data_IF_868839917197
#
_entry.id   IF_868839917197
#
_cell.length_a   1.000
_cell.length_b   1.000
_cell.length_c   1.000
_cell.angle_alpha   90.00
_cell.angle_beta   90.00
_cell.angle_gamma   90.00
#
_symmetry.space_group_name_H-M   'P 1'
#
loop_
_entity.id
_entity.type
_entity.pdbx_description
1 polymer ?
#
# COMPACT_ATOMS: atom_id res chain seq x y z
N UNK A 1 14.54 6.64 -39.73
CA UNK A 1 14.43 7.32 -38.72
C UNK A 1 13.05 7.05 -39.01
N UNK A 2 12.52 6.72 -37.66
CA UNK A 2 11.32 6.65 -37.52
C UNK A 2 10.13 7.75 -37.62
N UNK A 3 8.96 8.10 -38.65
CA UNK A 3 8.74 9.26 -38.43
C UNK A 3 8.18 10.07 -36.84
N UNK A 4 8.38 11.46 -36.87
CA UNK A 4 7.87 11.93 -35.72
C UNK A 4 6.49 11.61 -35.63
N UNK A 5 6.13 11.27 -34.18
CA UNK A 5 4.48 11.56 -34.35
C UNK A 5 3.89 12.66 -34.72
N UNK A 6 2.76 12.42 -35.42
CA UNK A 6 1.53 13.12 -35.71
C UNK A 6 0.69 13.44 -34.51
N UNK A 7 0.02 14.67 -35.22
CA UNK A 7 -1.29 15.34 -33.64
C UNK A 7 -1.79 13.79 -33.08
N UNK A 8 -2.31 14.21 -32.35
CA UNK A 8 -4.05 13.29 -32.36
C UNK A 8 -5.24 13.94 -32.35
N UNK A 9 -4.77 15.05 -32.73
CA UNK A 9 -6.52 16.20 -33.38
C UNK A 9 -5.97 15.95 -34.84
N UNK A 10 -7.12 15.88 -35.23
CA UNK A 10 -7.57 15.95 -36.79
C UNK A 10 -7.78 16.74 -37.46
N UNK A 11 -7.16 17.63 -36.83
CA UNK A 11 -7.18 18.95 -37.78
C UNK A 11 -8.51 20.21 -38.36
N UNK A 12 -9.37 19.16 -37.93
CA UNK A 12 -10.83 19.56 -38.66
C UNK A 12 -11.89 19.41 -37.59
N UNK A 13 -13.10 19.44 -37.90
CA UNK A 13 -14.33 19.34 -37.07
C UNK A 13 -14.64 17.96 -36.33
N UNK A 14 -15.02 17.75 -35.44
CA UNK A 14 -15.46 16.21 -34.71
C UNK A 14 -16.90 16.50 -34.73
N UNK A 15 -17.84 15.40 -34.70
CA UNK A 15 -19.41 15.00 -34.81
C UNK A 15 -19.58 14.18 -33.74
N UNK A 16 -20.59 14.77 -33.15
CA UNK A 16 -21.10 13.20 -31.49
C UNK A 16 -22.27 13.80 -31.97
N UNK A 17 -22.52 11.93 -32.19
CA UNK A 17 -24.03 11.90 -32.86
C UNK A 17 -24.76 10.42 -31.72
N UNK A 18 -25.79 11.07 -31.27
CA UNK A 18 -26.82 9.85 -30.34
C UNK A 18 -26.84 8.75 -31.68
N UNK A 19 -27.22 7.67 -31.58
CA UNK A 19 -27.92 6.60 -32.01
C UNK A 19 -29.33 6.14 -30.55
N UNK A 20 -30.34 7.04 -31.66
CA UNK A 20 -31.85 7.05 -30.77
C UNK A 20 -31.95 5.77 -30.88
N UNK A 21 -33.57 5.31 -30.16
CA UNK A 21 -34.35 4.91 -30.97
C UNK A 21 -34.38 3.00 -30.74
N UNK A 22 -32.82 2.49 -29.94
CA UNK A 22 -32.40 1.62 -29.61
C UNK A 22 -33.59 0.58 -28.64
N UNK A 23 -33.43 -0.82 -28.56
CA UNK A 23 -34.69 -1.36 -27.87
C UNK A 23 -34.13 -1.43 -25.96
N UNK A 24 -34.53 -1.97 -25.31
CA UNK A 24 -34.37 -1.97 -23.83
C UNK A 24 -33.84 -3.43 -23.86
N UNK A 25 -32.51 -3.66 -24.15
CA UNK A 25 -31.75 -4.73 -24.46
C UNK A 25 -31.96 -5.92 -23.17
N UNK A 26 -32.15 -7.17 -23.53
CA UNK A 26 -31.96 -8.51 -22.33
C UNK A 26 -30.73 -9.27 -22.80
N UNK A 27 -30.58 -10.76 -21.89
CA UNK A 27 -29.83 -11.68 -22.07
C UNK A 27 -29.67 -12.12 -23.61
N UNK A 28 -29.09 -12.20 -24.78
CA UNK A 28 -29.28 -12.98 -25.94
C UNK A 28 -29.23 -11.95 -27.09
N UNK A 29 -29.65 -10.87 -27.10
CA UNK A 29 -29.96 -9.94 -27.91
C UNK A 29 -28.86 -9.80 -28.90
N UNK A 30 -29.13 -9.13 -30.05
CA UNK A 30 -28.55 -8.93 -31.16
C UNK A 30 -28.20 -7.78 -31.19
N UNK A 31 -27.36 -7.00 -30.56
CA UNK A 31 -26.73 -5.71 -30.72
C UNK A 31 -26.20 -5.04 -31.95
N UNK A 32 -25.58 -5.99 -32.58
CA UNK A 32 -25.36 -5.66 -33.58
C UNK A 32 -26.20 -4.88 -34.54
N UNK A 33 -27.03 -6.07 -34.37
CA UNK A 33 -28.03 -5.97 -35.90
C UNK A 33 -29.09 -4.67 -35.28
N UNK A 34 -29.40 -4.22 -33.92
CA UNK A 34 -30.06 -3.35 -33.60
C UNK A 34 -28.95 -1.99 -33.95
N UNK A 35 -27.97 -2.11 -33.94
CA UNK A 35 -27.43 -0.81 -34.43
C UNK A 35 -27.22 -0.76 -35.81
N UNK A 36 -26.98 -1.72 -36.87
CA UNK A 36 -26.92 -1.66 -38.21
C UNK A 36 -29.02 -1.13 -38.67
N UNK A 37 -29.98 -1.63 -37.59
CA UNK A 37 -31.35 -1.06 -37.64
C UNK A 37 -31.36 0.44 -37.29
N UNK A 38 -30.54 0.81 -36.23
CA UNK A 38 -31.05 1.83 -35.77
C UNK A 38 -30.37 3.23 -36.81
N UNK A 39 -29.12 3.03 -36.92
CA UNK A 39 -27.84 3.63 -37.53
C UNK A 39 -27.36 3.18 -38.82
N UNK A 40 -28.13 3.20 -39.94
CA UNK A 40 -27.66 3.17 -41.29
C UNK A 40 -26.79 3.97 -41.74
N UNK A 41 -26.46 5.13 -40.68
CA UNK A 41 -25.84 6.07 -41.39
C UNK A 41 -24.31 5.96 -41.04
N UNK A 42 -24.18 4.85 -40.40
CA UNK A 42 -22.41 4.42 -39.96
C UNK A 42 -21.39 4.53 -41.28
N UNK A 43 -20.57 5.02 -40.97
CA UNK A 43 -19.39 5.04 -42.17
C UNK A 43 -17.96 4.78 -41.37
N UNK A 44 -17.05 4.30 -42.33
CA UNK A 44 -16.00 3.79 -42.31
C UNK A 44 -15.34 4.93 -41.40
N UNK A 45 -14.09 4.49 -40.19
CA UNK A 45 -13.13 5.76 -39.91
C UNK A 45 -14.32 6.12 -38.36
N UNK A 46 -15.79 5.66 -38.47
CA UNK A 46 -16.61 6.40 -37.18
C UNK A 46 -15.76 5.73 -36.08
N UNK A 47 -16.29 6.30 -34.90
CA UNK A 47 -16.14 5.47 -33.49
C UNK A 47 -17.05 5.20 -32.43
N UNK A 48 -17.22 3.92 -32.36
CA UNK A 48 -18.58 4.40 -31.15
C UNK A 48 -18.50 3.76 -30.19
N UNK A 49 -19.13 4.80 -28.96
CA UNK A 49 -19.13 4.97 -27.90
C UNK A 49 -20.08 4.77 -27.30
N UNK A 50 -19.76 3.36 -27.05
CA UNK A 50 -20.45 2.34 -26.09
C UNK A 50 -20.94 2.07 -24.12
N UNK A 51 -21.83 2.03 -23.95
CA UNK A 51 -22.20 2.02 -22.25
C UNK A 51 -22.28 0.57 -22.08
N UNK A 52 -20.96 0.09 -21.13
CA UNK A 52 -20.99 -0.94 -20.79
C UNK A 52 -22.33 -2.07 -20.32
N UNK A 53 -23.59 -1.29 -19.89
CA UNK A 53 -24.83 -1.30 -19.38
C UNK A 53 -25.49 -2.82 -20.49
N UNK A 54 -25.19 -1.66 -21.55
CA UNK A 54 -25.73 -2.78 -22.48
C UNK A 54 -25.11 -3.66 -23.12
N UNK A 55 -24.34 -3.96 -23.00
CA UNK A 55 -23.27 -4.65 -23.24
C UNK A 55 -23.48 -5.77 -21.78
N UNK A 56 -23.09 -5.07 -20.69
CA UNK A 56 -23.80 -6.22 -19.49
C UNK A 56 -24.69 -6.87 -20.02
N UNK A 57 -25.93 -6.23 -20.60
CA UNK A 57 -27.23 -6.70 -20.82
C UNK A 57 -27.45 -8.03 -21.54
N UNK A 58 -27.16 -7.69 -22.47
CA UNK A 58 -26.55 -8.94 -24.05
C UNK A 58 -25.53 -10.32 -23.84
N UNK A 59 -24.69 -9.88 -22.68
CA UNK A 59 -24.06 -10.89 -22.47
C UNK A 59 -24.48 -11.69 -20.93
N UNK A 60 -25.62 -11.07 -20.57
CA UNK A 60 -26.68 -11.86 -19.42
C UNK A 60 -25.62 -11.67 -18.36
N UNK A 61 -24.97 -10.35 -17.85
CA UNK A 61 -24.47 -10.25 -16.77
C UNK A 61 -25.52 -9.57 -15.45
N UNK A 62 -26.64 -9.98 -15.99
CA UNK A 62 -27.56 -9.29 -15.01
C UNK A 62 -27.73 -10.21 -13.89
N UNK A 63 -27.54 -9.50 -12.62
CA UNK A 63 -27.97 -10.92 -11.26
C UNK A 63 -29.07 -10.39 -10.07
N UNK A 64 -30.20 -11.33 -10.25
CA UNK A 64 -31.05 -11.32 -8.96
C UNK A 64 -31.06 -9.98 -7.67
N UNK A 65 -31.48 -9.00 -7.27
CA UNK A 65 -31.15 -8.27 -6.18
C UNK A 65 -33.13 -8.04 -5.64
N UNK A 66 -32.28 -8.25 -4.50
CA UNK A 66 -33.49 -7.43 -3.42
C UNK A 66 -34.26 -5.87 -3.77
N UNK A 67 -35.38 -5.76 -3.43
CA UNK A 67 -35.97 -4.48 -3.62
C UNK A 67 -35.51 -3.66 -2.57
N UNK A 68 -35.76 -4.46 -1.18
CA UNK A 68 -35.40 -4.13 -0.11
C UNK A 68 -34.12 -2.65 -0.56
N UNK A 69 -33.78 -1.53 0.19
CA UNK A 69 -33.14 -0.74 -0.19
C UNK A 69 -31.86 -1.48 0.49
N UNK A 70 -31.69 -1.85 2.41
CA UNK A 70 -30.98 -2.49 2.90
C UNK A 70 -30.34 -4.11 2.41
N UNK A 71 -31.12 -4.74 2.09
CA UNK A 71 -31.42 -6.07 1.70
C UNK A 71 -30.81 -6.18 0.45
N UNK A 72 -30.95 -5.05 -0.64
CA UNK A 72 -30.12 -4.53 -2.06
C UNK A 72 -28.64 -4.32 -1.37
N UNK A 73 -28.07 -3.08 -0.82
CA UNK A 73 -27.11 -2.50 -0.49
C UNK A 73 -26.21 -4.27 0.13
N UNK A 74 -26.81 -4.70 0.83
CA UNK A 74 -26.20 -5.95 1.21
C UNK A 74 -25.86 -6.77 0.29
N UNK A 75 -26.73 -7.23 -0.40
CA UNK A 75 -26.59 -8.09 -1.40
C UNK A 75 -25.04 -7.67 -2.54
N UNK A 76 -25.64 -6.51 -2.74
CA UNK A 76 -24.54 -5.26 -3.61
C UNK A 76 -22.90 -5.63 -3.06
N UNK A 77 -23.03 -5.57 -1.92
CA UNK A 77 -21.83 -5.39 -1.01
C UNK A 77 -21.35 -7.17 -1.15
N UNK A 78 -21.91 -8.11 -1.27
CA UNK A 78 -21.60 -9.38 -1.38
C UNK A 78 -20.78 -9.66 -2.40
N UNK A 79 -21.74 -8.96 -3.66
CA UNK A 79 -21.08 -8.94 -4.68
C UNK A 79 -19.62 -8.39 -5.28
N UNK A 80 -19.95 -7.07 -4.59
CA UNK A 80 -18.71 -6.30 -4.52
C UNK A 80 -16.87 -6.92 -4.18
N UNK A 81 -17.33 -7.25 -2.77
CA UNK A 81 -16.56 -8.36 -2.32
C UNK A 81 -15.64 -9.32 -3.37
N UNK A 82 -17.01 -10.23 -4.03
CA UNK A 82 -16.82 -11.62 -4.92
C UNK A 82 -16.03 -10.78 -5.71
N UNK A 83 -16.11 -9.41 -6.84
CA UNK A 83 -15.72 -8.93 -7.96
C UNK A 83 -14.27 -8.31 -7.49
N UNK A 84 -14.01 -7.90 -6.53
CA UNK A 84 -12.82 -6.97 -6.19
C UNK A 84 -11.88 -8.36 -5.30
N UNK A 85 -10.68 -7.80 -6.26
CA UNK A 85 -9.35 -8.06 -6.40
C UNK A 85 -8.58 -7.32 -4.77
N UNK A 86 -8.88 -6.23 -4.56
CA UNK A 86 -8.72 -5.52 -3.38
C UNK A 86 -9.37 -4.03 -3.18
N UNK A 87 -9.53 -3.70 -1.37
CA UNK A 87 -10.26 -2.32 -1.39
C UNK A 87 -9.07 -1.71 -1.19
N UNK A 88 -9.37 -0.90 -2.34
CA UNK A 88 -8.32 0.47 -2.33
C UNK A 88 -8.19 1.40 -1.05
N UNK A 89 -9.51 1.92 -0.95
CA UNK A 89 -10.25 2.82 -0.20
C UNK A 89 -11.45 2.92 0.56
N UNK A 90 -11.87 3.08 1.72
CA UNK A 90 -13.00 2.90 2.28
C UNK A 90 -13.61 4.20 3.08
N UNK A 91 -14.67 4.64 2.55
CA UNK A 91 -15.37 5.81 3.43
C UNK A 91 -16.83 5.72 3.75
N UNK A 92 -17.33 4.73 4.82
CA UNK A 92 -17.77 4.74 5.14
C UNK A 92 -18.89 3.99 4.55
N UNK A 93 -19.91 3.81 4.20
CA UNK A 93 -20.63 2.79 3.22
C UNK A 93 -19.99 2.40 1.91
N UNK A 94 -18.96 3.27 0.92
CA UNK A 94 -18.56 3.31 -0.19
C UNK A 94 -17.13 2.83 0.00
N UNK A 95 -17.04 1.91 -1.28
CA UNK A 95 -15.87 1.30 -1.24
C UNK A 95 -15.11 1.81 -2.61
N UNK A 96 -14.07 2.01 -2.76
CA UNK A 96 -12.73 2.01 -4.20
C UNK A 96 -12.62 1.13 -3.72
N UNK A 97 -12.72 0.02 -5.01
CA UNK A 97 -11.52 -1.65 -5.48
C UNK A 97 -11.50 -1.48 -6.42
N UNK A 98 -10.31 -2.19 -6.48
CA UNK A 98 -9.82 -3.04 -7.82
C UNK A 98 -10.87 -3.96 -8.05
N UNK A 99 -11.12 -4.27 -9.21
CA UNK A 99 -11.97 -5.64 -9.84
C UNK A 99 -11.06 -6.47 -10.77
N UNK A 100 -11.92 -7.50 -10.87
CA UNK A 100 -10.96 -8.38 -12.10
C UNK A 100 -10.48 -8.20 -12.97
N UNK A 101 -11.16 -6.81 -13.86
CA UNK A 101 -10.19 -6.45 -15.03
C UNK A 101 -9.19 -4.91 -14.57
N UNK A 102 -9.23 -4.71 -12.99
CA UNK A 102 -7.97 -4.30 -13.17
C UNK A 102 -8.52 -2.86 -12.59
N UNK A 103 -9.67 -2.48 -12.95
CA UNK A 103 -10.45 -1.06 -13.00
C UNK A 103 -10.34 -1.12 -11.52
N UNK A 104 -9.65 0.46 -11.02
CA UNK A 104 -10.25 1.37 -9.64
C UNK A 104 -11.48 1.92 -9.64
N UNK A 105 -12.01 1.41 -9.44
CA UNK A 105 -13.37 2.41 -9.53
C UNK A 105 -14.49 2.29 -8.29
N UNK A 106 -15.83 2.83 -8.11
CA UNK A 106 -16.59 2.40 -7.02
C UNK A 106 -17.34 0.84 -7.08
N UNK A 107 -17.10 0.36 -6.12
CA UNK A 107 -18.09 -0.77 -5.64
C UNK A 107 -18.00 -1.68 -6.86
N UNK A 108 -16.56 -1.80 -7.76
CA UNK A 108 -16.03 -2.74 -8.91
C UNK A 108 -17.16 -2.79 -10.33
N UNK A 109 -17.73 -1.15 -10.20
CA UNK A 109 -18.49 -1.40 -11.49
C UNK A 109 -19.95 -1.80 -11.07
N UNK A 110 -20.31 -2.00 -10.07
CA UNK A 110 -21.43 -2.68 -10.06
C UNK A 110 -22.68 -1.55 -10.04
N UNK A 111 -23.35 -1.71 -10.98
CA UNK A 111 -24.55 -0.64 -11.10
C UNK A 111 -25.81 -1.31 -11.00
N UNK A 112 -26.94 -0.72 -10.18
CA UNK A 112 -28.25 -0.93 -9.56
C UNK A 112 -29.46 0.29 -10.73
N UNK A 113 -28.55 1.15 -11.59
CA UNK A 113 -29.23 1.74 -12.25
C UNK A 113 -29.94 1.35 -13.49
N UNK A 114 -30.91 2.36 -14.31
CA UNK A 114 -31.37 1.35 -15.92
C UNK A 114 -31.35 -0.12 -15.85
N UNK A 115 -31.55 -0.87 -14.30
CA UNK A 115 -31.95 -2.59 -15.05
C UNK A 115 -33.30 -1.94 -14.18
N UNK A 116 -33.85 -3.23 -14.39
CA UNK A 116 -34.80 -3.57 -13.31
C UNK A 116 -35.04 -3.58 -11.76
N UNK A 117 -35.78 -2.92 -11.08
CA UNK A 117 -35.43 -2.80 -9.60
C UNK A 117 -35.02 -4.06 -8.84
N UNK A 118 -35.13 -5.12 -9.69
CA UNK A 118 -35.07 -6.74 -9.07
C UNK A 118 -33.88 -7.15 -9.50
N UNK A 119 -32.86 -6.09 -9.67
CA UNK A 119 -31.87 -6.63 -11.11
C UNK A 119 -30.69 -5.49 -10.35
N UNK A 120 -28.94 -6.04 -9.96
CA UNK A 120 -27.87 -5.70 -10.59
C UNK A 120 -27.25 -5.86 -11.66
N UNK A 121 -26.28 -4.64 -12.26
CA UNK A 121 -25.59 -5.33 -13.45
C UNK A 121 -24.26 -5.72 -12.71
N UNK A 122 -23.25 -6.80 -13.08
CA UNK A 122 -22.12 -6.27 -13.44
C UNK A 122 -21.54 -5.96 -14.51
N UNK A 123 -20.13 -5.67 -14.71
CA UNK A 123 -19.32 -5.43 -16.04
C UNK A 123 -19.52 -6.98 -17.00
N UNK A 124 -19.15 -5.69 -17.96
CA UNK A 124 -18.71 -7.70 -19.01
C UNK A 124 -17.68 -7.86 -18.49
N UNK A 125 -17.45 -9.19 -18.73
CA UNK A 125 -16.15 -10.15 -18.48
C UNK A 125 -14.94 -9.80 -18.66
N UNK A 126 -14.68 -9.52 -19.97
CA UNK A 126 -13.80 -8.92 -21.60
C UNK A 126 -14.79 -7.85 -21.61
N UNK A 127 -14.35 -6.33 -21.83
CA UNK A 127 -15.58 -5.85 -22.60
C UNK A 127 -14.22 -5.53 -23.95
N UNK A 128 -12.94 -5.59 -23.43
CA UNK A 128 -12.50 -5.43 -24.73
C UNK A 128 -12.60 -6.96 -25.67
N UNK A 129 -12.86 -7.85 -25.31
CA UNK A 129 -13.00 -8.50 -26.37
C UNK A 129 -14.77 -8.53 -26.92
N UNK A 130 -15.66 -8.01 -26.33
CA UNK A 130 -16.91 -7.29 -26.57
C UNK A 130 -17.06 -6.24 -27.29
N UNK A 131 -15.72 -5.28 -26.83
CA UNK A 131 -15.36 -4.42 -28.58
C UNK A 131 -14.96 -4.99 -29.79
N UNK A 132 -14.70 -5.74 -29.68
CA UNK A 132 -13.59 -6.64 -31.07
C UNK A 132 -14.82 -7.84 -31.59
N UNK A 133 -15.73 -7.88 -30.73
CA UNK A 133 -16.78 -8.61 -31.35
C UNK A 133 -17.90 -7.66 -31.76
N UNK A 134 -18.59 -6.77 -31.33
CA UNK A 134 -18.97 -6.26 -31.92
C UNK A 134 -18.50 -5.15 -32.74
N UNK A 135 -17.22 -4.85 -33.27
CA UNK A 135 -16.53 -4.13 -34.40
C UNK A 135 -16.72 -4.58 -35.52
N UNK A 136 -16.21 -6.27 -35.58
CA UNK A 136 -16.36 -8.16 -36.00
C UNK A 136 -17.77 -7.49 -37.25
N UNK A 137 -18.93 -7.70 -36.39
CA UNK A 137 -20.54 -7.96 -36.57
C UNK A 137 -20.82 -6.74 -37.29
N UNK A 138 -20.53 -5.61 -36.64
CA UNK A 138 -20.90 -4.58 -37.85
C UNK A 138 -20.08 -4.10 -38.86
N UNK A 139 -18.73 -4.88 -39.10
CA UNK A 139 -18.67 -5.18 -40.16
C UNK A 139 -19.12 -5.86 -41.71
N UNK A 140 -19.27 -7.03 -40.79
CA UNK A 140 -19.99 -8.80 -41.29
C UNK A 140 -21.27 -8.35 -42.18
N UNK A 141 -21.75 -7.37 -41.22
CA UNK A 141 -23.45 -7.27 -41.51
C UNK A 141 -23.71 -5.53 -42.44
N UNK A 142 -22.97 -4.68 -41.95
CA UNK A 142 -22.92 -3.60 -42.82
C UNK A 142 -22.02 -2.98 -43.38
N UNK A 143 -20.71 -3.95 -43.78
CA UNK A 143 -19.89 -3.44 -44.52
C UNK A 143 -18.90 -2.30 -44.09
N UNK A 144 -19.03 -1.57 -42.86
CA UNK A 144 -18.25 -0.48 -42.42
C UNK A 144 -17.13 -1.09 -41.02
N UNK A 145 -16.14 -0.18 -41.19
CA UNK A 145 -15.01 -0.30 -40.96
C UNK A 145 -15.07 0.71 -39.17
N UNK A 146 -15.56 0.57 -38.48
CA UNK A 146 -15.53 1.00 -37.20
C UNK A 146 -14.47 0.96 -36.27
N UNK A 147 -14.12 1.51 -35.83
CA UNK A 147 -13.92 1.42 -34.21
C UNK A 147 -14.72 1.26 -33.02
N UNK A 148 -14.46 0.85 -31.62
CA UNK A 148 -15.86 0.50 -30.49
C UNK A 148 -14.82 1.12 -29.73
N UNK A 149 -15.31 1.65 -28.40
CA UNK A 149 -15.45 2.08 -26.97
C UNK A 149 -15.95 1.82 -26.07
N UNK A 150 -15.97 0.55 -25.53
CA UNK A 150 -16.82 0.25 -24.08
C UNK A 150 -16.76 1.00 -23.35
N UNK A 151 -17.64 1.84 -22.53
CA UNK A 151 -17.71 3.17 -21.37
C UNK A 151 -18.54 2.71 -20.24
N UNK A 152 -17.68 3.18 -18.98
CA UNK A 152 -18.45 2.97 -17.51
C UNK A 152 -18.20 4.16 -17.45
N UNK A 153 -19.29 4.72 -16.41
CA UNK A 153 -19.62 5.96 -15.36
C UNK A 153 -18.62 5.99 -14.04
N UNK A 154 -17.61 6.55 -14.27
CA UNK A 154 -16.65 6.45 -13.18
C UNK A 154 -16.30 7.93 -12.24
N UNK A 155 -16.04 8.14 -11.05
CA UNK A 155 -15.44 9.10 -10.57
C UNK A 155 -13.83 8.94 -10.72
N UNK A 156 -13.41 10.38 -10.08
CA UNK A 156 -11.96 10.24 -10.34
C UNK A 156 -11.32 10.80 -8.95
N UNK A 157 -9.92 10.84 -8.89
CA UNK A 157 -9.17 11.57 -7.64
C UNK A 157 -9.53 13.11 -8.03
N UNK A 158 -9.14 13.35 -6.85
CA UNK A 158 -8.97 15.38 -6.10
C UNK A 158 -10.29 15.87 -7.28
N UNK A 159 -11.49 15.11 -7.51
CA UNK A 159 -12.23 16.09 -9.01
C UNK A 159 -13.53 15.44 -7.95
N UNK A 160 -14.60 16.67 -7.83
CA UNK A 160 -16.14 16.18 -7.58
C UNK A 160 -16.75 15.86 -9.35
N UNK A 161 -17.53 15.19 -9.03
CA UNK A 161 -18.80 15.11 -10.67
C UNK A 161 -17.48 13.01 -11.26
N UNK A 162 -18.84 12.75 -11.79
CA UNK A 162 -18.16 11.84 -12.81
C UNK A 162 -18.54 12.21 -14.18
N UNK A 163 -17.47 11.18 -14.99
CA UNK A 163 -17.31 11.25 -16.34
C UNK A 163 -16.93 9.54 -16.67
N UNK A 164 -17.68 9.33 -17.86
CA UNK A 164 -17.62 7.93 -18.78
C UNK A 164 -16.04 8.06 -19.00
N UNK A 165 -14.94 6.87 -18.83
CA UNK A 165 -14.12 6.83 -18.95
C UNK A 165 -13.58 5.25 -19.81
N UNK A 166 -12.94 4.72 -20.71
CA UNK A 166 -12.99 3.81 -21.47
C UNK A 166 -12.88 2.28 -20.62
N UNK A 167 -13.55 1.36 -20.33
CA UNK A 167 -13.25 0.04 -19.68
C UNK A 167 -13.06 -1.17 -20.85
N UNK A 168 -13.14 -0.76 -22.08
CA UNK A 168 -13.30 -1.71 -23.19
C UNK A 168 -12.67 -1.15 -24.61
N UNK A 169 -12.07 -1.17 -25.21
CA UNK A 169 -11.88 -1.12 -26.80
C UNK A 169 -10.98 -1.91 -27.95
N UNK A 170 -11.64 -1.63 -29.33
CA UNK A 170 -11.15 -2.29 -30.61
C UNK A 170 -11.32 -1.14 -31.65
N UNK A 171 -9.80 -1.34 -32.39
CA UNK A 171 -10.05 -0.87 -33.46
C UNK A 171 -9.14 0.45 -33.77
N UNK A 172 -9.27 1.07 -32.40
CA UNK A 172 -8.30 2.18 -32.51
C UNK A 172 -7.08 2.07 -31.23
N UNK A 173 -5.93 3.15 -31.35
CA UNK A 173 -4.78 3.41 -30.32
C UNK A 173 -5.36 3.92 -29.24
N UNK A 174 -5.30 3.06 -27.92
CA UNK A 174 -6.08 3.85 -26.96
C UNK A 174 -5.17 4.84 -25.88
N UNK A 175 -3.76 4.75 -26.44
CA UNK A 175 -3.03 6.16 -25.77
C UNK A 175 -2.23 6.86 -27.34
N UNK A 176 -2.03 7.84 -27.28
CA UNK A 176 -1.39 9.04 -28.05
C UNK A 176 -0.14 9.27 -27.52
N UNK A 177 1.07 8.58 -28.21
CA UNK A 177 2.70 9.06 -27.50
C UNK A 177 3.30 10.31 -28.29
N UNK A 178 3.28 11.28 -27.94
CA UNK A 178 4.19 12.44 -28.71
C UNK A 178 5.86 12.26 -28.45
N UNK A 179 6.26 10.51 -27.39
CA UNK A 179 7.56 10.63 -26.75
C UNK A 179 8.40 10.95 -28.42
N UNK A 180 9.31 11.93 -28.04
CA UNK A 180 9.84 12.21 -29.70
C UNK A 180 9.37 13.25 -30.69
N UNK A 181 8.62 13.90 -30.68
CA UNK A 181 7.89 14.75 -31.50
C UNK A 181 8.07 16.23 -30.99
N UNK A 182 8.70 17.27 -31.69
CA UNK A 182 8.84 18.54 -31.25
C UNK A 182 7.93 19.18 -31.38
N UNK A 183 7.52 20.22 -30.50
CA UNK A 183 6.61 21.67 -30.64
C UNK A 183 7.02 22.57 -31.44
N UNK A 184 6.60 23.70 -31.93
CA UNK A 184 6.67 24.49 -32.89
C UNK A 184 7.68 25.44 -32.42
N UNK A 185 8.18 25.04 -31.24
CA UNK A 185 9.23 26.14 -30.31
C UNK A 185 10.52 25.32 -30.38
N UNK A 186 10.53 24.16 -31.00
CA UNK A 186 11.69 23.08 -30.89
C UNK A 186 11.66 22.49 -29.94
N UNK A 187 11.04 22.49 -28.98
CA UNK A 187 11.33 21.77 -27.58
C UNK A 187 10.51 19.94 -27.94
N UNK A 188 11.15 19.42 -27.42
CA UNK A 188 11.17 17.59 -27.47
C UNK A 188 10.14 17.66 -26.38
N UNK A 189 8.72 16.83 -26.87
CA UNK A 189 8.05 16.33 -26.17
C UNK A 189 8.41 14.89 -25.39
N UNK A 190 8.65 14.74 -24.46
CA UNK A 190 9.33 13.50 -23.62
C UNK A 190 7.98 12.87 -22.80
N UNK A 191 6.84 13.61 -22.11
CA UNK A 191 6.36 13.02 -21.09
C UNK A 191 5.06 12.75 -21.43
N UNK A 192 4.31 13.26 -22.84
CA UNK A 192 3.14 13.81 -22.80
C UNK A 192 2.87 12.54 -24.10
N UNK A 193 1.68 11.92 -23.25
CA UNK A 193 0.83 10.84 -23.94
C UNK A 193 -0.66 11.31 -23.32
N UNK A 194 -1.70 11.06 -24.12
CA UNK A 194 -2.89 11.56 -24.14
C UNK A 194 -4.04 9.96 -24.21
N UNK A 195 -4.41 10.11 -23.36
CA UNK A 195 -5.61 8.69 -22.95
C UNK A 195 -6.94 8.99 -24.11
N UNK A 196 -6.56 9.13 -25.59
CA UNK A 196 -7.38 9.11 -26.87
C UNK A 196 -8.98 8.25 -26.49
N UNK A 197 -8.82 7.27 -25.77
CA UNK A 197 -10.09 6.47 -25.52
C UNK A 197 -10.96 6.79 -24.13
N UNK A 198 -10.12 7.49 -22.96
CA UNK A 198 -10.70 8.30 -22.45
C UNK A 198 -11.62 9.32 -22.79
N UNK A 199 -10.34 10.27 -23.67
CA UNK A 199 -11.61 11.41 -24.22
C UNK A 199 -12.62 11.24 -25.00
N UNK A 200 -12.53 10.00 -25.99
CA UNK A 200 -13.79 10.10 -26.31
C UNK A 200 -14.87 9.49 -25.70
N UNK A 201 -14.52 8.79 -24.59
CA UNK A 201 -15.25 8.34 -23.54
C UNK A 201 -16.45 9.43 -23.21
N UNK A 202 -15.61 10.24 -22.45
CA UNK A 202 -15.92 11.35 -21.92
C UNK A 202 -16.37 12.32 -22.78
N UNK A 203 -16.21 12.41 -24.25
CA UNK A 203 -16.92 13.23 -25.09
C UNK A 203 -18.67 12.40 -25.31
N UNK A 204 -18.46 11.06 -25.96
CA UNK A 204 -19.88 10.60 -25.91
C UNK A 204 -20.89 10.81 -25.04
N UNK A 205 -20.20 10.60 -23.23
CA UNK A 205 -21.19 10.83 -22.21
C UNK A 205 -22.19 12.08 -22.94
N UNK A 206 -21.88 12.96 -23.31
CA UNK A 206 -22.19 14.39 -23.78
C UNK A 206 -23.89 14.13 -24.28
N UNK A 207 -23.62 13.68 -25.21
CA UNK A 207 -24.88 13.07 -26.25
C UNK A 207 -25.83 11.76 -25.60
N UNK A 208 -25.41 11.02 -25.15
CA UNK A 208 -26.02 9.64 -24.00
C UNK A 208 -26.64 10.21 -22.91
N UNK A 209 -26.13 11.09 -22.81
CA UNK A 209 -27.22 11.24 -20.87
C UNK A 209 -27.05 10.15 -20.13
N UNK A 210 -27.70 10.57 -19.47
CA UNK A 210 -28.57 9.68 -17.86
C UNK A 210 -29.87 9.10 -18.38
N UNK A 211 -30.65 10.10 -18.16
CA UNK A 211 -31.98 9.71 -18.61
C UNK A 211 -32.55 9.18 -20.05
N UNK A 212 -31.75 10.02 -21.25
CA UNK A 212 -32.49 9.63 -22.87
C UNK A 212 -32.59 8.47 -23.07
N UNK A 213 -32.26 7.20 -22.63
CA UNK A 213 -32.15 5.87 -23.14
C UNK A 213 -31.28 5.97 -24.65
N UNK A 214 -30.03 6.68 -24.74
CA UNK A 214 -28.86 6.39 -25.61
C UNK A 214 -27.80 6.13 -24.88
N UNK A 215 -28.08 4.88 -25.19
CA UNK A 215 -26.90 3.95 -24.47
C UNK A 215 -25.11 3.81 -25.51
N UNK A 216 -25.35 4.68 -27.09
CA UNK A 216 -24.45 4.49 -28.08
C UNK A 216 -24.25 5.96 -28.44
N UNK A 217 -23.12 6.58 -28.46
CA UNK A 217 -22.63 7.60 -29.19
C UNK A 217 -22.08 7.44 -30.36
N UNK A 218 -21.83 8.16 -31.41
CA UNK A 218 -20.68 8.03 -32.34
C UNK A 218 -20.03 8.95 -32.80
N UNK A 219 -18.92 9.13 -33.09
CA UNK A 219 -17.82 10.03 -33.23
C UNK A 219 -16.91 9.72 -34.66
N UNK A 220 -17.77 11.48 -35.05
CA UNK A 220 -16.87 11.08 -36.41
C UNK A 220 -16.11 12.49 -37.05
N UNK A 221 -15.29 12.38 -37.78
CA UNK A 221 -14.17 13.22 -38.26
C UNK A 221 -13.02 12.97 -37.14
N UNK A 222 -12.38 11.87 -36.91
CA UNK A 222 -11.60 11.19 -36.45
C UNK A 222 -11.29 10.21 -37.49
N UNK A 223 -9.54 9.66 -37.62
CA UNK A 223 -9.30 8.57 -38.19
C UNK A 223 -8.50 8.08 -37.56
N UNK A 224 -9.02 7.16 -37.05
CA UNK A 224 -8.60 6.23 -36.09
C UNK A 224 -7.41 5.12 -36.00
N UNK A 225 -6.41 5.38 -35.81
CA UNK A 225 -5.45 4.18 -36.06
C UNK A 225 -5.25 2.81 -34.98
N UNK A 226 -5.31 1.95 -35.63
CA UNK A 226 -5.34 0.30 -34.74
C UNK A 226 -3.64 0.05 -34.74
N UNK A 227 -3.57 0.38 -33.53
CA UNK A 227 -2.20 -0.30 -33.43
C UNK A 227 -2.08 -1.74 -32.56
N UNK A 228 -3.40 -2.33 -32.26
CA UNK A 228 -3.68 -3.35 -31.48
C UNK A 228 -3.66 -3.46 -30.04
N UNK A 229 -3.68 -1.72 -29.42
CA UNK A 229 -3.98 -1.47 -28.18
C UNK A 229 -5.06 -1.55 -27.70
N UNK A 230 -5.52 -1.84 -26.15
CA UNK A 230 -6.85 -2.17 -25.90
C UNK A 230 -6.92 -1.02 -24.40
N UNK A 231 -8.42 -1.13 -23.82
CA UNK A 231 -8.73 -0.31 -22.65
C UNK A 231 -8.17 -0.94 -21.73
N UNK A 232 -7.59 -2.59 -22.03
CA UNK A 232 -6.78 -3.09 -20.68
C UNK A 232 -5.06 -1.96 -20.80
N UNK A 233 -4.30 -1.85 -21.71
CA UNK A 233 -3.56 -0.88 -22.11
C UNK A 233 -3.46 0.30 -20.90
N UNK A 234 -4.82 1.13 -20.81
CA UNK A 234 -4.73 2.58 -20.26
C UNK A 234 -4.28 2.22 -18.27
N UNK A 235 -4.66 0.61 -18.06
CA UNK A 235 -4.55 0.83 -16.72
C UNK A 235 -3.39 0.75 -16.53
N UNK A 236 -2.84 1.33 -15.09
CA UNK A 236 -1.85 1.57 -14.37
C UNK A 236 -1.97 0.72 -12.67
N UNK A 237 -1.46 -0.93 -13.03
CA UNK A 237 -1.23 -1.60 -12.20
C UNK A 237 -0.17 -2.04 -11.56
N UNK A 238 -0.01 -3.01 -10.52
CA UNK A 238 1.58 -3.83 -10.07
C UNK A 238 2.37 -2.17 -9.11
N UNK A 239 3.59 -2.27 -9.66
CA UNK A 239 4.89 -1.65 -9.37
C UNK A 239 4.47 0.06 -9.37
N UNK A 240 3.88 -0.07 -11.02
CA UNK A 240 3.34 1.08 -11.60
C UNK A 240 1.96 2.24 -10.69
N UNK A 241 1.38 1.61 -9.77
CA UNK A 241 0.32 2.09 -9.12
C UNK A 241 0.91 2.88 -8.12
N UNK A 242 1.24 4.15 -7.80
CA UNK A 242 1.12 5.60 -6.98
C UNK A 242 0.48 5.06 -5.88
N UNK A 243 -0.80 4.81 -5.71
CA UNK A 243 -2.03 5.07 -5.52
C UNK A 243 -2.49 3.50 -4.69
N UNK A 244 -1.39 2.44 -4.58
CA UNK A 244 -1.68 1.38 -4.42
C UNK A 244 -2.75 1.09 -2.81
N UNK A 245 -2.31 1.98 -1.80
CA UNK A 245 -3.75 1.86 -0.78
C UNK A 245 -4.24 3.31 -0.19
N UNK A 246 -4.99 3.58 -0.14
CA UNK A 246 -5.72 4.25 0.53
C UNK A 246 -4.94 4.92 2.08
N UNK A 247 -5.25 6.42 2.37
CA UNK A 247 -4.56 7.33 3.14
C UNK A 247 -4.77 6.15 4.34
N UNK A 248 -6.11 5.62 4.99
CA UNK A 248 -6.17 5.42 6.11
C UNK A 248 -6.11 3.80 6.44
N UNK A 249 -5.44 3.02 5.34
CA UNK A 249 -5.52 1.35 5.60
C UNK A 249 -3.85 1.60 5.19
N UNK A 250 -3.80 2.96 4.73
CA UNK A 250 -1.71 2.77 4.58
C UNK A 250 -1.07 2.78 6.47
N UNK A 251 -2.30 3.85 6.90
CA UNK A 251 -1.81 4.30 8.63
C UNK A 251 -1.90 3.56 9.39
N UNK A 252 -3.23 2.35 9.10
CA UNK A 252 -4.23 1.57 9.81
C UNK A 252 -2.32 0.19 9.56
N UNK A 253 -2.33 -0.08 8.60
CA UNK A 253 -1.11 -1.23 8.59
C UNK A 253 -0.04 -0.47 8.93
N UNK A 254 0.50 0.56 9.19
CA UNK A 254 1.66 0.93 9.52
C UNK A 254 1.63 0.88 10.57
N UNK A 255 0.34 1.24 11.47
CA UNK A 255 0.50 1.07 13.07
C UNK A 255 0.72 -0.35 13.91
N UNK A 256 0.25 -1.13 13.15
CA UNK A 256 0.20 -2.42 13.26
C UNK A 256 1.59 -3.08 13.02
N UNK A 257 2.23 -2.55 11.92
CA UNK A 257 3.84 -3.26 12.08
C UNK A 257 4.61 -3.41 12.90
N UNK A 258 4.53 -1.57 13.27
CA UNK A 258 5.50 -0.81 14.52
C UNK A 258 6.30 -1.85 14.73
N UNK A 259 5.73 -2.78 16.03
CA UNK A 259 6.10 -3.89 17.00
C UNK A 259 6.64 -4.99 15.97
N UNK A 260 6.49 -5.47 14.73
CA UNK A 260 6.51 -6.63 13.65
C UNK A 260 7.65 -6.53 12.98
N UNK A 261 8.57 -5.13 12.83
CA UNK A 261 9.91 -4.86 11.95
C UNK A 261 10.24 -5.14 12.71
N UNK A 262 10.67 -4.75 14.16
CA UNK A 262 11.59 -4.98 15.61
C UNK A 262 12.32 -6.34 15.25
N UNK A 263 13.42 -6.49 15.18
CA UNK A 263 14.58 -7.78 15.08
C UNK A 263 15.81 -7.58 15.97
N UNK A 264 15.90 -8.65 16.87
CA UNK A 264 17.36 -8.88 17.27
C UNK A 264 18.77 -8.93 16.83
N UNK A 265 18.78 -8.01 15.98
CA UNK A 265 19.79 -7.85 14.69
C UNK A 265 21.08 -8.57 15.09
N UNK A 266 21.95 -9.06 15.09
CA UNK A 266 23.32 -9.52 14.97
C UNK A 266 24.58 -8.80 14.18
N UNK A 267 23.99 -8.28 13.17
CA UNK A 267 25.29 -7.87 12.07
C UNK A 267 24.74 -6.61 11.76
N UNK A 268 25.90 -5.35 11.42
CA UNK A 268 25.45 -4.02 11.12
C UNK A 268 26.35 -4.08 10.20
N UNK A 269 25.61 -2.87 8.83
CA UNK A 269 26.54 -2.21 8.41
C UNK A 269 27.56 -1.44 8.74
N UNK A 270 28.52 -0.96 8.22
CA UNK A 270 29.57 0.19 8.74
C UNK A 270 29.34 1.49 8.88
N UNK A 271 28.35 1.75 8.25
CA UNK A 271 27.54 3.09 7.47
C UNK A 271 27.07 3.52 9.17
N UNK A 272 27.31 4.96 9.15
CA UNK A 272 27.09 5.90 10.70
C UNK A 272 25.86 5.65 10.60
N UNK A 273 25.09 5.65 12.30
CA UNK A 273 23.68 6.10 12.68
C UNK A 273 23.82 8.16 13.07
N UNK A 274 22.67 8.47 12.28
CA UNK A 274 22.07 9.77 12.58
C UNK A 274 22.07 9.32 13.94
N UNK A 275 22.66 10.64 14.46
CA UNK A 275 22.38 11.17 16.62
C UNK A 275 21.20 11.19 16.60
N UNK A 276 20.56 11.86 15.84
CA UNK A 276 19.24 12.63 16.01
C UNK A 276 18.35 11.15 16.05
N UNK A 277 18.36 10.29 15.43
CA UNK A 277 17.80 9.60 15.16
C UNK A 277 17.36 8.28 16.50
N UNK A 278 18.36 8.57 17.13
CA UNK A 278 18.63 8.07 18.49
C UNK A 278 18.44 8.80 19.50
N UNK A 279 18.40 10.13 19.26
CA UNK A 279 17.67 10.77 20.74
C UNK A 279 15.94 10.48 20.35
N UNK A 280 15.74 10.99 19.06
CA UNK A 280 14.15 10.82 18.64
C UNK A 280 13.89 9.46 19.57
N UNK A 281 14.53 8.37 18.98
CA UNK A 281 13.70 7.15 19.56
C UNK A 281 14.34 6.54 21.09
N UNK A 282 15.06 7.32 21.75
CA UNK A 282 14.90 7.63 23.40
C UNK A 282 13.92 8.28 23.77
N UNK A 283 13.66 9.39 23.32
CA UNK A 283 12.71 10.29 23.70
C UNK A 283 10.90 9.41 23.48
N UNK A 284 10.97 8.60 22.42
CA UNK A 284 9.93 7.95 22.06
C UNK A 284 10.14 6.61 23.13
N UNK A 285 11.04 6.10 23.21
CA UNK A 285 11.16 4.83 24.56
C UNK A 285 10.30 5.30 25.94
N UNK A 286 10.63 6.71 26.55
CA UNK A 286 10.69 7.36 27.44
C UNK A 286 9.20 7.51 27.80
N UNK A 287 8.37 6.99 26.99
CA UNK A 287 6.77 7.69 26.61
C UNK A 287 6.53 5.96 27.52
N UNK A 288 7.35 4.72 27.57
CA UNK A 288 7.08 3.69 28.51
C UNK A 288 6.43 4.31 29.77
N UNK A 289 5.14 3.37 30.31
CA UNK A 289 4.75 3.91 31.34
C UNK A 289 5.65 3.41 32.90
N UNK A 290 6.43 4.51 33.64
CA UNK A 290 6.47 4.43 35.38
C UNK A 290 5.33 4.85 36.57
N UNK A 291 6.19 4.09 37.10
CA UNK A 291 5.35 4.14 38.77
C UNK A 291 5.00 5.82 39.09
N UNK A 292 3.75 5.92 39.30
CA UNK A 292 3.11 7.42 39.56
C UNK A 292 4.65 8.57 40.02
N UNK A 293 4.71 9.26 39.17
CA UNK A 293 5.54 10.29 39.81
C UNK A 293 7.17 9.96 40.15
N UNK A 294 7.99 8.65 39.16
CA UNK A 294 8.79 8.35 39.14
C UNK A 294 9.47 8.16 37.34
N UNK A 295 10.63 8.66 37.53
CA UNK A 295 11.64 8.58 36.42
C UNK A 295 12.91 7.20 36.21
N UNK A 296 12.05 6.03 36.82
CA UNK A 296 13.69 4.67 36.39
C UNK A 296 14.08 5.15 35.44
N UNK A 297 14.09 4.81 34.67
CA UNK A 297 15.10 5.08 33.44
C UNK A 297 15.96 5.78 33.09
N UNK A 298 17.42 5.64 32.60
CA UNK A 298 18.40 6.68 32.16
C UNK A 298 18.65 5.29 30.98
N UNK A 299 19.01 6.09 29.74
CA UNK A 299 19.70 5.83 28.87
C UNK A 299 21.24 6.59 28.52
N UNK A 300 22.25 5.48 29.00
CA UNK A 300 23.67 6.12 28.77
C UNK A 300 23.89 5.42 27.33
N UNK A 301 24.48 6.54 26.60
CA UNK A 301 24.56 6.17 25.01
C UNK A 301 26.34 6.54 25.30
N UNK A 302 27.46 5.71 24.93
CA UNK A 302 29.11 5.50 25.15
C UNK A 302 29.19 5.75 23.80
N UNK A 303 29.01 7.06 23.23
CA UNK A 303 29.79 7.14 22.33
C UNK A 303 31.38 7.85 22.47
N UNK A 304 31.82 7.62 23.28
CA UNK A 304 33.38 7.60 23.02
C UNK A 304 34.03 6.68 23.14
N UNK A 305 34.56 6.40 21.85
CA UNK A 305 35.31 5.20 21.69
C UNK A 305 36.02 4.45 22.71
N UNK A 306 36.96 4.71 23.39
CA UNK A 306 38.03 4.55 24.29
C UNK A 306 37.04 4.43 25.37
N UNK A 307 36.66 4.86 26.01
CA UNK A 307 35.28 4.31 26.98
C UNK A 307 34.41 2.99 26.94
N UNK A 308 33.98 2.72 25.16
CA UNK A 308 33.36 1.40 25.42
C UNK A 308 34.30 0.50 25.16
N UNK A 309 35.19 0.98 24.88
CA UNK A 309 36.33 0.05 24.36
C UNK A 309 37.22 -0.96 25.81
N UNK A 310 37.56 -0.08 26.61
CA UNK A 310 37.58 -0.15 28.35
C UNK A 310 36.86 -0.84 28.84
N UNK A 311 35.17 -0.31 29.08
CA UNK A 311 34.55 -1.33 29.45
C UNK A 311 34.20 -2.51 28.97
N UNK A 312 34.15 -2.86 27.71
CA UNK A 312 33.86 -4.01 27.20
C UNK A 312 34.95 -5.29 27.31
N UNK A 313 36.49 -4.42 27.35
CA UNK A 313 37.41 -5.44 28.02
C UNK A 313 37.74 -5.87 29.19
N UNK A 314 37.14 -4.88 30.25
CA UNK A 314 36.68 -5.40 31.49
C UNK A 314 36.07 -5.94 31.63
N UNK A 315 34.59 -5.85 31.06
CA UNK A 315 33.73 -6.52 31.61
C UNK A 315 33.73 -7.96 30.52
N UNK A 316 34.77 -8.38 29.82
CA UNK A 316 35.32 -9.87 28.98
C UNK A 316 35.87 -10.00 30.14
N UNK A 317 37.17 -9.67 30.64
CA UNK A 317 38.17 -10.41 31.73
C UNK A 317 37.60 -10.91 33.07
N UNK A 318 36.53 -9.85 32.98
CA UNK A 318 35.45 -10.11 34.64
C UNK A 318 34.62 -11.79 33.85
N UNK A 319 34.24 -11.25 32.94
CA UNK A 319 33.31 -12.71 31.95
C UNK A 319 34.39 -13.82 32.23
N UNK A 320 35.59 -14.07 31.78
CA UNK A 320 36.47 -14.92 31.52
C UNK A 320 36.66 -15.70 33.13
N UNK A 321 36.96 -14.53 33.84
CA UNK A 321 36.99 -15.25 35.23
C UNK A 321 36.13 -16.03 35.97
N UNK A 322 35.09 -15.69 35.36
CA UNK A 322 33.96 -16.19 36.61
C UNK A 322 33.63 -17.92 35.31
N UNK A 323 33.65 -17.68 33.77
CA UNK A 323 33.97 -18.78 33.64
C UNK A 323 35.06 -19.89 33.48
N UNK A 324 36.01 -19.49 33.98
CA UNK A 324 37.63 -20.26 34.35
C UNK A 324 36.84 -20.79 35.94
N UNK A 325 36.54 -19.87 36.70
CA UNK A 325 36.07 -20.27 38.05
C UNK A 325 35.04 -21.50 37.85
N UNK A 326 34.05 -21.77 36.85
CA UNK A 326 33.05 -22.49 37.08
C UNK A 326 33.43 -23.88 36.27
N UNK A 327 35.27 -23.68 35.72
CA UNK A 327 35.43 -24.69 35.81
C UNK A 327 35.58 -25.33 34.09
N UNK A 328 35.55 -24.38 32.82
CA UNK A 328 35.17 -24.30 31.79
C UNK A 328 36.18 -24.59 30.85
N UNK A 329 36.56 -25.46 29.97
CA UNK A 329 37.82 -25.03 29.10
C UNK A 329 37.48 -23.69 28.12
N UNK A 330 39.04 -23.44 28.09
CA UNK A 330 39.29 -22.20 27.21
C UNK A 330 38.60 -22.53 25.55
N UNK A 331 38.67 -23.68 25.05
CA UNK A 331 37.74 -23.05 23.69
C UNK A 331 36.49 -23.10 23.84
N UNK A 332 35.72 -23.62 25.03
CA UNK A 332 33.83 -23.33 26.03
C UNK A 332 34.26 -21.63 26.07
N UNK A 333 35.10 -21.51 26.82
CA UNK A 333 35.30 -19.69 27.38
C UNK A 333 35.56 -18.95 26.11
N UNK A 334 36.28 -19.03 25.32
CA UNK A 334 36.43 -18.47 24.16
C UNK A 334 34.97 -18.32 23.04
N UNK A 335 34.22 -19.60 23.34
CA UNK A 335 33.17 -19.30 22.26
C UNK A 335 31.75 -18.70 23.22
N UNK A 336 31.58 -18.50 24.40
CA UNK A 336 30.93 -17.86 24.94
C UNK A 336 31.27 -16.55 24.95
N UNK A 337 32.73 -15.82 25.54
CA UNK A 337 32.64 -15.00 24.97
C UNK A 337 32.81 -13.53 24.03
N UNK A 338 33.21 -14.67 22.41
CA UNK A 338 32.37 -14.57 21.21
C UNK A 338 31.30 -13.62 20.61
N UNK A 339 30.19 -14.27 21.86
CA UNK A 339 28.83 -13.67 21.88
C UNK A 339 28.59 -12.38 21.97
N UNK A 340 29.71 -11.85 22.93
CA UNK A 340 29.77 -10.62 23.44
C UNK A 340 30.44 -9.59 22.08
N UNK A 341 31.24 -10.46 21.18
CA UNK A 341 31.79 -9.19 20.01
C UNK A 341 30.47 -8.31 19.28
N UNK A 342 29.29 -8.60 19.39
CA UNK A 342 28.38 -7.81 18.95
C UNK A 342 28.55 -6.57 19.46
N UNK A 343 28.68 -6.65 20.71
CA UNK A 343 28.83 -4.92 21.54
C UNK A 343 30.12 -4.09 20.74
N UNK A 344 31.00 -4.58 20.62
CA UNK A 344 32.58 -4.22 19.88
C UNK A 344 32.36 -3.66 18.95
N UNK A 345 31.57 -4.35 17.86
CA UNK A 345 31.31 -4.24 16.52
C UNK A 345 30.46 -3.10 16.02
N UNK A 346 29.31 -3.22 16.98
CA UNK A 346 28.36 -2.17 16.47
C UNK A 346 28.48 -1.25 16.62
N UNK A 347 27.85 -0.02 15.30
CA UNK A 347 28.12 1.25 15.59
C UNK A 347 27.87 2.01 16.71
N UNK A 348 27.02 2.00 17.37
CA UNK A 348 26.64 2.45 18.95
C UNK A 348 26.06 1.73 19.95
N UNK A 349 26.43 2.08 20.62
CA UNK A 349 25.97 1.25 22.32
C UNK A 349 25.22 2.41 22.63
N UNK A 350 23.70 1.45 23.43
CA UNK A 350 23.58 2.53 24.69
C UNK A 350 23.07 1.27 25.95
N UNK A 351 23.60 1.99 27.03
CA UNK A 351 22.81 1.14 28.12
C UNK A 351 21.88 1.77 28.85
N UNK A 352 20.72 1.07 29.17
CA UNK A 352 19.76 1.43 29.91
C UNK A 352 19.75 1.20 31.79
N UNK A 353 20.19 1.81 32.28
CA UNK A 353 19.36 1.84 33.46
C UNK A 353 18.68 1.98 34.71
N UNK A 354 18.38 1.47 35.61
CA UNK A 354 17.73 1.49 36.65
C UNK A 354 18.05 2.42 37.74
N UNK A 355 17.18 3.60 37.89
CA UNK A 355 17.66 4.47 38.97
C UNK A 355 16.95 4.91 40.21
N UNK A 356 17.19 5.23 41.34
CA UNK A 356 15.65 5.02 42.20
C UNK A 356 15.07 6.47 42.38
N UNK A 357 14.70 7.35 41.10
CA UNK A 357 14.45 8.71 40.90
C UNK A 357 12.74 8.34 41.54
N UNK A 358 12.44 9.30 42.72
CA UNK A 358 11.38 9.12 42.79
C UNK A 358 10.73 7.92 43.94
N UNK A 359 11.80 7.32 44.18
CA UNK A 359 11.96 5.53 44.54
C UNK A 359 11.09 6.03 46.06
N UNK A 360 10.16 5.04 46.72
CA UNK A 360 9.71 5.33 48.23
C UNK A 360 10.88 4.73 49.22
N UNK A 361 10.74 5.55 49.94
CA UNK A 361 11.87 4.61 51.29
C UNK A 361 10.81 3.66 52.09
N UNK A 362 11.22 2.68 52.26
CA UNK A 362 10.61 1.56 52.62
C UNK A 362 11.44 0.62 54.15
N UNK A 363 11.02 1.09 55.63
CA UNK A 363 11.63 0.33 56.42
C UNK A 363 12.02 -1.38 56.28
N UNK A 364 10.63 -2.38 55.40
CA UNK A 364 10.96 -3.49 55.44
C UNK A 364 11.58 -3.83 54.36
N UNK A 365 12.10 -4.84 54.24
CA UNK A 365 12.89 -6.00 52.81
C UNK A 365 11.72 -6.22 51.71
N UNK A 366 10.72 -6.29 51.82
CA UNK A 366 9.85 -6.99 51.13
C UNK A 366 9.34 -5.71 50.47
N UNK A 367 8.84 -4.62 51.12
CA UNK A 367 8.49 -3.69 50.04
C UNK A 367 9.45 -2.89 49.24
N UNK A 368 10.49 -2.75 49.80
CA UNK A 368 11.87 -2.50 49.03
C UNK A 368 12.17 -3.78 47.65
N UNK A 369 12.23 -4.96 48.09
CA UNK A 369 12.38 -5.71 47.24
C UNK A 369 11.24 -5.40 46.07
N UNK A 370 9.91 -5.36 46.52
CA UNK A 370 8.45 -4.78 45.10
C UNK A 370 9.07 -3.39 44.33
N UNK A 371 9.21 -2.58 45.11
CA UNK A 371 9.91 -1.05 44.73
C UNK A 371 10.86 -1.43 43.42
N UNK A 372 12.32 -2.19 43.76
CA UNK A 372 13.22 -2.74 43.17
C UNK A 372 12.54 -3.53 41.99
N UNK A 373 11.73 -4.56 42.18
CA UNK A 373 11.10 -5.23 40.76
C UNK A 373 10.25 -4.20 39.70
N UNK A 374 9.33 -3.22 40.61
CA UNK A 374 8.24 -2.47 39.68
C UNK A 374 9.39 -1.43 38.90
N UNK A 375 10.36 -0.56 39.39
CA UNK A 375 11.21 0.04 38.45
C UNK A 375 12.09 -0.94 37.50
N UNK A 376 12.49 -2.02 38.00
CA UNK A 376 13.00 -2.88 36.73
C UNK A 376 11.84 -3.17 35.84
N UNK A 377 10.74 -3.17 35.92
CA UNK A 377 9.97 -3.73 35.34
C UNK A 377 9.53 -2.88 34.32
N UNK A 378 9.33 -1.34 34.85
CA UNK A 378 9.09 0.22 34.18
C UNK A 378 10.77 -0.21 33.01
N UNK A 379 11.74 -0.07 33.23
CA UNK A 379 12.51 0.20 32.59
C UNK A 379 13.01 -0.99 31.17
N UNK A 380 12.42 -2.28 31.77
CA UNK A 380 12.11 -3.30 30.38
C UNK A 380 10.85 -2.79 29.51
N UNK A 381 10.23 -1.81 30.04
CA UNK A 381 8.94 -1.68 29.40
C UNK A 381 10.06 -0.23 27.81
N UNK A 382 10.71 0.54 29.00
CA UNK A 382 11.10 1.46 27.92
C UNK A 382 12.37 0.73 26.96
N UNK A 383 13.13 -0.19 27.65
CA UNK A 383 13.98 -0.98 26.51
C UNK A 383 13.30 -1.46 25.33
N UNK A 384 11.87 -2.34 25.42
CA UNK A 384 11.21 -2.18 24.14
C UNK A 384 10.83 -1.30 23.72
N UNK A 385 10.49 -0.04 24.14
CA UNK A 385 9.98 0.91 23.64
C UNK A 385 11.63 1.25 22.76
N UNK A 386 12.60 1.20 23.27
CA UNK A 386 13.64 2.40 22.55
C UNK A 386 13.84 1.24 21.10
N UNK A 387 13.77 -0.62 21.30
CA UNK A 387 13.80 -1.26 20.43
C UNK A 387 12.94 -1.26 19.11
N UNK A 388 11.44 -1.06 19.64
CA UNK A 388 10.94 -0.57 18.47
C UNK A 388 10.83 0.97 17.86
N UNK A 389 11.12 2.01 18.43
CA UNK A 389 11.06 3.58 18.20
C UNK A 389 12.32 3.01 17.18
N UNK A 390 13.48 2.45 17.34
CA UNK A 390 14.94 2.29 16.16
C UNK A 390 14.60 1.62 14.89
N UNK A 391 13.36 0.47 15.33
CA UNK A 391 12.99 -0.63 14.14
C UNK A 391 12.28 0.41 13.12
N UNK A 392 11.20 1.27 13.63
CA UNK A 392 10.22 2.04 12.94
C UNK A 392 11.27 3.39 12.19
N UNK A 393 12.41 3.72 12.45
CA UNK A 393 13.54 4.37 11.84
C UNK A 393 14.26 3.90 10.88
N UNK A 394 13.83 2.64 10.86
CA UNK A 394 15.53 1.57 9.95
C UNK A 394 16.37 1.26 10.58
N UNK A 395 16.66 1.83 11.86
CA UNK A 395 17.32 1.07 12.83
C UNK A 395 17.76 -0.77 13.54
N UNK A 396 18.44 -1.14 13.05
CA UNK A 396 18.93 -2.36 13.94
C UNK A 396 19.18 -2.02 15.25
N UNK A 397 18.73 -3.52 16.02
CA UNK A 397 19.04 -3.36 17.82
C UNK A 397 19.02 -4.57 18.47
N UNK A 398 19.93 -4.69 18.82
CA UNK A 398 20.15 -6.31 19.75
C UNK A 398 19.81 -5.49 21.26
N UNK A 399 19.09 -5.85 22.34
CA UNK A 399 19.48 -5.79 23.79
C UNK A 399 19.91 -7.27 24.09
N UNK A 400 20.94 -6.96 24.85
CA UNK A 400 21.84 -8.44 25.36
C UNK A 400 22.31 -7.90 27.17
N UNK A 401 21.92 -9.15 27.87
CA UNK A 401 21.64 -9.10 29.21
C UNK A 401 23.58 -8.45 30.01
N UNK A 402 24.20 -8.50 29.33
CA UNK A 402 25.73 -8.93 29.65
C UNK A 402 25.99 -7.87 30.82
N UNK A 403 25.41 -6.48 30.87
CA UNK A 403 25.88 -5.73 31.92
C UNK A 403 25.48 -5.81 33.24
N UNK A 404 24.41 -6.95 33.44
CA UNK A 404 23.71 -7.22 34.29
C UNK A 404 24.83 -8.02 35.34
N UNK A 405 25.25 -8.76 34.73
CA UNK A 405 26.21 -9.74 35.56
C UNK A 405 27.69 -8.92 35.67
N UNK A 406 28.06 -7.46 35.49
CA UNK A 406 29.27 -6.64 36.00
C UNK A 406 28.59 -5.55 36.16
N UNK A 407 27.47 -5.16 36.80
CA UNK A 407 27.22 -3.66 37.13
C UNK A 407 27.65 -3.05 37.98
N UNK A 408 28.84 -3.66 38.96
CA UNK A 408 30.22 -2.33 39.74
C UNK A 408 30.96 -1.99 38.83
N UNK A 409 31.49 -2.92 38.12
CA UNK A 409 32.12 -2.49 36.65
C UNK A 409 31.69 -1.92 35.82
N UNK A 410 30.52 -1.80 35.13
CA UNK A 410 30.15 -0.92 34.28
C UNK A 410 29.89 0.55 35.44
N UNK A 411 29.55 0.41 36.73
CA UNK A 411 29.23 1.72 37.43
C UNK A 411 30.94 2.27 37.34
N UNK A 412 31.63 1.31 38.08
CA UNK A 412 32.68 2.15 38.14
C UNK A 412 33.59 2.77 36.79
N UNK A 413 33.50 2.04 35.80
CA UNK A 413 33.95 2.45 34.39
C UNK A 413 33.54 3.84 33.89
N UNK A 414 32.32 3.68 34.10
CA UNK A 414 31.70 5.10 34.11
C UNK A 414 31.46 5.93 34.74
N UNK A 415 32.18 6.19 35.20
CA UNK A 415 31.80 6.95 37.13
C UNK A 415 30.65 7.70 37.36
N UNK A 416 29.80 6.35 37.35
CA UNK A 416 28.14 6.66 37.82
C UNK A 416 27.79 6.63 39.39
N UNK A 417 27.02 6.46 39.52
CA UNK A 417 26.88 6.92 41.39
C UNK A 417 26.23 5.17 41.60
N UNK A 418 26.76 4.36 42.69
CA UNK A 418 26.55 3.43 43.22
C UNK A 418 24.85 3.00 43.44
N UNK A 419 23.98 3.44 43.08
CA UNK A 419 22.63 3.46 43.02
C UNK A 419 22.16 3.07 41.66
N UNK A 420 22.72 3.21 40.48
CA UNK A 420 22.93 3.04 39.12
C UNK A 420 22.91 1.43 38.79
N UNK A 421 21.67 0.70 38.64
CA UNK A 421 21.61 -0.61 38.16
C UNK A 421 21.36 -0.67 36.78
N UNK A 422 22.49 -1.33 36.27
CA UNK A 422 22.50 -1.74 34.67
C UNK A 422 21.80 -2.63 33.97
N UNK A 423 20.96 -2.40 33.29
CA UNK A 423 20.23 -3.48 32.60
C UNK A 423 19.84 -4.08 31.70
N UNK A 424 21.29 -4.39 30.96
CA UNK A 424 21.90 -4.72 29.97
C UNK A 424 22.44 -3.36 28.61
N UNK A 425 22.59 -4.01 27.23
CA UNK A 425 23.28 -3.10 26.57
C UNK A 425 22.62 -3.37 25.53
N UNK A 426 22.46 -2.23 24.44
CA UNK A 426 21.18 -2.04 23.63
C UNK A 426 23.06 -2.03 22.47
N UNK A 427 23.08 -2.52 21.09
CA UNK A 427 23.40 -2.46 20.19
C UNK A 427 22.95 -1.92 19.32
N UNK A 428 23.29 -1.01 18.60
CA UNK A 428 22.50 -0.03 17.59
C UNK A 428 23.03 0.38 16.15
N UNK A 429 22.58 -0.03 14.93
CA UNK A 429 23.07 0.17 14.16
C UNK A 429 22.19 -0.22 12.64
N UNK A 430 22.54 0.41 11.42
CA UNK A 430 21.94 -0.07 10.32
C UNK A 430 22.45 -1.71 10.19
N UNK A 431 21.08 -2.40 9.82
CA UNK A 431 21.47 -3.65 9.56
C UNK A 431 21.84 -4.26 8.34
N UNK A 432 22.57 -5.51 8.22
CA UNK A 432 23.13 -5.85 7.12
C UNK A 432 22.78 -6.15 5.86
N UNK A 433 21.18 -7.16 6.21
CA UNK A 433 19.78 -6.85 5.32
C UNK A 433 18.88 -6.37 6.51
N UNK A 434 17.66 -5.59 4.94
CA UNK A 434 16.66 -4.82 5.40
C UNK A 434 15.71 -5.69 6.53
N UNK A 435 15.10 -4.68 7.28
CA UNK A 435 14.44 -5.16 8.39
C UNK A 435 13.02 -5.85 7.32
N UNK A 436 12.89 -6.99 7.85
CA UNK A 436 11.31 -7.11 7.12
C UNK A 436 10.28 -7.44 8.63
N UNK A 437 8.97 -7.13 8.04
CA UNK A 437 7.49 -7.63 8.77
C UNK A 437 7.72 -9.00 9.22
N UNK A 438 7.53 -9.25 10.67
CA UNK A 438 7.47 -11.10 11.30
C UNK A 438 5.79 -10.99 11.14
N UNK A 439 5.48 -12.45 10.80
CA UNK A 439 4.17 -12.97 11.29
C UNK A 439 3.83 -12.73 12.86
N UNK A 440 2.94 -12.49 13.41
CA UNK A 440 2.53 -12.47 14.67
C UNK A 440 2.37 -13.73 15.20
N UNK A 441 2.81 -14.02 16.21
CA UNK A 441 2.76 -15.40 17.07
C UNK A 441 1.50 -16.24 17.16
N UNK A 442 0.94 -16.84 17.46
CA UNK A 442 -0.44 -17.47 18.10
C UNK A 442 0.09 -17.57 19.54
N UNK A 443 -1.01 -16.94 20.29
CA UNK A 443 -0.97 -17.03 21.50
C UNK A 443 -0.94 -17.92 22.70
N UNK A 444 -1.78 -19.17 21.93
CA UNK A 444 -1.03 -20.58 22.91
C UNK A 444 -1.56 -20.13 24.12
N UNK A 445 -0.52 -20.74 25.31
CA UNK A 445 -0.42 -20.70 26.73
C UNK A 445 0.18 -19.61 27.09
N UNK A 446 0.46 -18.57 26.24
CA UNK A 446 0.98 -17.47 26.82
C UNK A 446 0.32 -16.15 27.19
N UNK A 447 -1.66 -16.22 26.68
CA UNK A 447 -2.57 -15.46 27.28
C UNK A 447 -3.29 -16.54 27.72
N UNK A 448 -4.27 -15.87 29.14
CA UNK A 448 -4.99 -16.69 30.24
C UNK A 448 -6.02 -16.23 30.17
N UNK A 449 -7.26 -16.06 29.83
CA UNK A 449 -8.25 -15.67 29.85
C UNK A 449 -9.18 -15.92 31.08
N UNK A 450 -9.46 -15.35 31.88
CA UNK A 450 -10.16 -15.70 33.44
C UNK A 450 -11.82 -15.51 33.56
#
# INVERSE_FOLDING_TARGET
MPEAPGDHAPGGSIEILPVTGLPEFRPGDDLAAAIVDRAPWLRDGDVLVVTSKIVSKVEGRLVPAPQDPEERDAARRVLVDQEAVRVVARKGRTLITENRLGIVQAASGIDGSNVDGSELALLPENPDASAATLRRALHESAGVTVAVVITDTMGRAWRIGQTDAAIGSAGLAVVHRYAGAEDGQGNELIVTEVAIADELAAAGDLVKGKLGGVPIAVVRGLSPVDDGSTAATLLRGGEDDLFWLGTAEALERGRREALLRRRSVRSFSPDAVDPDSIRDAVADALTAPAPHHTHPVRFVWIRTPAVRRRLLETMREQWRADLAGDGLTEDRIAARLSRGDILFDAPEIVIPFCVPDGAHTYPDERRRAAEDTMFTVAVGAAVQGLLVALAVRDLGSCWIGSTIFAADTVRAELGLRADWKALGAIAIGHPSEPLTVRDPAAPGSSLVEL
#
